data_IF_284381080191
#
_entry.id   IF_284381080191
#
_cell.length_a   1.000
_cell.length_b   1.000
_cell.length_c   1.000
_cell.angle_alpha   90.00
_cell.angle_beta   90.00
_cell.angle_gamma   90.00
#
_symmetry.space_group_name_H-M   'P 1'
#
loop_
_entity.id
_entity.type
_entity.pdbx_description
1 polymer ?
#
# COMPACT_ATOMS: atom_id res chain seq x y z
N UNK A 1 10.08 -11.20 3.65
CA UNK A 1 11.36 -11.75 4.08
C UNK A 1 12.53 -11.42 3.36
N UNK A 2 13.88 -11.35 3.27
CA UNK A 2 14.85 -11.18 1.90
C UNK A 2 15.66 -12.42 2.11
N UNK A 3 15.78 -13.22 3.77
CA UNK A 3 17.00 -14.00 3.98
C UNK A 3 16.04 -15.08 4.47
N UNK A 4 16.83 -16.87 4.05
CA UNK A 4 16.12 -17.56 4.55
C UNK A 4 16.68 -17.63 6.07
N UNK A 5 18.07 -17.54 6.62
CA UNK A 5 18.00 -17.10 8.01
C UNK A 5 19.04 -15.83 7.96
N UNK A 6 18.91 -15.21 9.72
CA UNK A 6 19.63 -14.03 9.24
C UNK A 6 18.63 -12.56 9.16
N UNK A 7 19.61 -11.43 9.30
CA UNK A 7 18.97 -10.02 9.05
C UNK A 7 19.21 -9.56 7.62
N UNK A 8 20.02 -9.91 6.89
CA UNK A 8 21.36 -9.70 6.02
C UNK A 8 22.11 -8.00 6.28
N UNK A 9 22.32 -8.34 7.49
CA UNK A 9 22.99 -7.17 8.18
C UNK A 9 24.40 -7.59 9.09
N UNK A 10 25.14 -7.45 8.64
CA UNK A 10 26.92 -7.92 9.51
C UNK A 10 27.75 -6.64 10.08
N UNK A 11 28.33 -6.73 11.28
CA UNK A 11 29.26 -5.83 11.67
C UNK A 11 30.48 -6.66 11.87
N UNK A 12 31.51 -6.74 11.17
CA UNK A 12 32.92 -6.93 11.15
C UNK A 12 33.38 -6.60 12.32
N UNK A 13 33.38 -5.32 12.77
CA UNK A 13 34.12 -4.70 13.77
C UNK A 13 33.03 -3.70 14.36
N UNK A 14 33.08 -3.16 15.44
CA UNK A 14 32.12 -2.20 16.08
C UNK A 14 32.24 -0.80 15.52
N UNK A 15 33.02 -0.34 14.28
CA UNK A 15 32.60 0.60 13.45
C UNK A 15 32.28 0.56 11.95
N UNK A 16 31.78 -0.62 11.72
CA UNK A 16 31.72 -1.08 10.58
C UNK A 16 30.17 -1.83 10.67
N UNK A 17 28.95 -1.45 9.75
CA UNK A 17 28.08 -2.55 9.32
C UNK A 17 27.86 -2.43 7.79
N UNK A 18 27.55 -3.73 7.52
CA UNK A 18 27.44 -3.75 5.94
C UNK A 18 25.94 -4.26 5.76
N UNK A 19 25.19 -3.98 4.97
CA UNK A 19 23.70 -4.21 5.06
C UNK A 19 23.69 -4.70 3.53
N UNK A 20 22.96 -6.23 3.09
CA UNK A 20 22.76 -7.16 1.93
C UNK A 20 21.67 -6.38 1.02
N UNK A 21 21.69 -5.97 -0.25
CA UNK A 21 20.54 -5.80 -0.81
C UNK A 21 20.34 -6.90 -2.02
N UNK A 22 18.83 -7.73 -1.81
CA UNK A 22 18.60 -8.50 -2.53
C UNK A 22 17.61 -8.37 -3.38
N UNK A 23 17.93 -7.84 -4.78
CA UNK A 23 16.66 -8.15 -5.57
C UNK A 23 16.93 -9.07 -6.45
N UNK A 24 15.74 -10.11 -7.39
CA UNK A 24 15.95 -10.89 -8.36
C UNK A 24 14.42 -11.01 -8.60
N UNK A 25 14.83 -11.30 -10.51
CA UNK A 25 14.01 -11.13 -11.56
C UNK A 25 12.36 -11.60 -11.27
N UNK A 26 12.49 -12.70 -10.97
CA UNK A 26 11.56 -13.85 -10.36
C UNK A 26 10.46 -12.33 -9.44
N UNK A 27 10.78 -11.81 -8.03
CA UNK A 27 10.22 -10.96 -7.42
C UNK A 27 9.83 -9.85 -8.20
N UNK A 28 11.00 -9.62 -9.02
CA UNK A 28 10.22 -7.95 -9.55
C UNK A 28 9.47 -8.13 -10.81
N UNK A 29 9.23 -9.31 -11.76
CA UNK A 29 8.60 -9.28 -12.63
C UNK A 29 6.69 -9.67 -11.97
N UNK A 30 7.04 -10.67 -10.44
CA UNK A 30 5.67 -10.85 -10.04
C UNK A 30 5.09 -9.62 -9.73
N UNK A 31 6.28 -8.58 -8.71
CA UNK A 31 5.46 -7.68 -8.22
C UNK A 31 4.55 -6.50 -8.99
N UNK A 32 5.37 -6.58 -10.79
CA UNK A 32 5.47 -5.84 -11.57
C UNK A 32 4.24 -6.06 -12.11
N UNK A 33 3.70 -7.57 -12.26
CA UNK A 33 2.53 -7.80 -12.83
C UNK A 33 1.39 -7.59 -11.96
N UNK A 34 1.61 -7.98 -10.30
CA UNK A 34 0.76 -7.14 -9.87
C UNK A 34 -0.01 -5.53 -10.13
N UNK A 35 0.98 -4.89 -10.40
CA UNK A 35 0.56 -3.52 -10.44
C UNK A 35 0.53 -2.89 -11.55
N UNK A 36 0.46 -4.40 -12.95
CA UNK A 36 -0.06 -3.71 -14.21
C UNK A 36 -1.67 -4.60 -14.13
N UNK A 37 -1.78 -5.69 -13.49
CA UNK A 37 -2.94 -5.91 -13.51
C UNK A 37 -4.02 -5.04 -12.63
N UNK A 38 -3.63 -4.55 -11.53
CA UNK A 38 -4.02 -3.53 -10.65
C UNK A 38 -4.56 -2.19 -11.66
N UNK A 39 -3.76 -1.79 -12.55
CA UNK A 39 -3.77 -0.52 -13.45
C UNK A 39 -4.96 -0.84 -14.38
N UNK A 40 -4.96 -2.37 -14.91
CA UNK A 40 -6.06 -2.45 -15.63
C UNK A 40 -7.36 -2.10 -15.64
N UNK A 41 -7.90 -2.11 -14.14
CA UNK A 41 -9.44 -1.77 -13.30
C UNK A 41 -8.99 -0.53 -13.09
N UNK A 42 -8.08 0.50 -13.40
CA UNK A 42 -8.17 2.49 -12.90
C UNK A 42 -7.93 2.72 -13.81
N UNK A 43 -6.92 3.68 -14.14
CA UNK A 43 -6.25 4.64 -14.73
C UNK A 43 -5.42 4.49 -16.03
N UNK A 44 -5.25 2.81 -16.14
CA UNK A 44 -4.22 2.26 -16.95
C UNK A 44 -2.59 2.73 -17.10
N UNK A 45 -2.85 3.13 -15.82
CA UNK A 45 -0.96 4.08 -15.31
C UNK A 45 -0.15 3.54 -14.90
N UNK A 46 1.26 2.54 -14.94
CA UNK A 46 2.04 2.53 -13.93
C UNK A 46 3.42 3.43 -13.65
N UNK A 47 3.72 3.34 -12.28
CA UNK A 47 4.92 4.23 -12.43
C UNK A 47 5.89 3.83 -11.67
N UNK A 48 6.79 3.10 -12.34
CA UNK A 48 8.06 2.68 -11.64
C UNK A 48 9.23 3.23 -11.10
N UNK A 49 9.33 3.30 -9.89
CA UNK A 49 10.13 3.90 -8.79
C UNK A 49 11.39 3.45 -8.65
N UNK A 50 12.36 3.72 -8.58
CA UNK A 50 13.68 3.06 -8.91
C UNK A 50 15.07 4.18 -8.40
N UNK A 51 16.17 3.87 -8.23
CA UNK A 51 17.34 4.85 -8.08
C UNK A 51 18.38 3.87 -8.71
N UNK A 52 18.38 3.79 -10.25
CA UNK A 52 19.23 2.77 -11.14
C UNK A 52 20.14 3.45 -11.52
N UNK A 53 20.35 5.03 -11.13
CA UNK A 53 21.62 5.91 -11.29
C UNK A 53 22.44 5.55 -10.20
N UNK A 54 21.63 5.29 -9.28
CA UNK A 54 23.09 4.90 -7.95
C UNK A 54 23.16 3.59 -8.06
N UNK A 55 22.20 2.67 -7.93
CA UNK A 55 22.37 1.29 -7.99
C UNK A 55 22.24 0.28 -9.14
N UNK A 56 22.90 0.30 -10.28
CA UNK A 56 23.34 0.05 -11.69
C UNK A 56 22.44 -1.47 -11.73
N UNK A 57 22.82 -2.04 -10.44
CA UNK A 57 22.12 -3.29 -10.91
C UNK A 57 21.53 -3.91 -10.21
N UNK A 58 20.85 -3.55 -8.88
CA UNK A 58 19.81 -4.25 -8.00
C UNK A 58 18.38 -2.93 -9.10
N UNK A 59 18.70 -2.28 -9.19
CA UNK A 59 17.24 -1.24 -9.42
C UNK A 59 17.51 -1.30 -10.64
N UNK A 60 18.28 -1.72 -11.56
CA UNK A 60 18.57 -2.18 -13.13
C UNK A 60 17.86 -3.39 -13.55
N UNK A 61 18.26 -4.49 -12.63
CA UNK A 61 17.23 -5.21 -12.74
C UNK A 61 16.00 -5.50 -12.66
N UNK A 62 15.58 -4.87 -11.72
CA UNK A 62 13.87 -4.48 -10.83
C UNK A 62 13.52 -3.43 -12.21
N UNK A 63 13.74 -2.61 -12.83
CA UNK A 63 13.57 -2.03 -13.91
C UNK A 63 13.68 -2.86 -15.21
N UNK A 64 14.56 -3.80 -15.35
CA UNK A 64 14.59 -4.69 -16.89
C UNK A 64 13.19 -5.51 -16.55
N UNK A 65 12.81 -5.97 -14.94
CA UNK A 65 11.78 -7.12 -15.18
C UNK A 65 10.61 -5.84 -14.96
N UNK A 66 10.41 -4.74 -14.75
CA UNK A 66 8.77 -4.13 -15.28
C UNK A 66 8.84 -4.05 -16.17
N UNK A 67 10.07 -3.42 -17.18
CA UNK A 67 9.86 -3.16 -18.76
C UNK A 67 9.63 -4.37 -19.42
N UNK A 68 9.60 -5.54 -19.22
CA UNK A 68 9.39 -7.06 -19.55
C UNK A 68 8.58 -7.42 -19.26
N UNK A 69 7.64 -7.17 -18.21
CA UNK A 69 5.77 -7.39 -17.92
C UNK A 69 5.11 -6.04 -18.55
N UNK A 70 5.88 -4.94 -18.68
CA UNK A 70 4.93 -4.45 -19.01
C UNK A 70 4.20 -4.45 -21.08
N UNK A 71 5.58 -5.22 -21.70
CA UNK A 71 5.34 -5.92 -22.94
C UNK A 71 3.65 -6.57 -23.04
N UNK A 72 3.53 -7.10 -21.93
CA UNK A 72 2.15 -7.85 -21.51
C UNK A 72 1.11 -6.91 -21.71
N UNK A 73 1.09 -6.00 -21.31
CA UNK A 73 0.21 -5.01 -20.90
C UNK A 73 0.07 -3.77 -21.75
N UNK A 74 -0.32 -3.76 -23.25
CA UNK A 74 -0.32 -3.03 -24.30
C UNK A 74 -0.72 -1.76 -23.82
N UNK A 75 -2.02 -1.53 -23.23
CA UNK A 75 -2.60 -0.31 -22.87
C UNK A 75 -2.80 -0.19 -21.57
N UNK A 76 -1.75 -0.16 -20.57
CA UNK A 76 -1.00 0.21 -19.64
C UNK A 76 -0.11 1.55 -20.08
N UNK A 77 -0.17 2.58 -19.74
CA UNK A 77 0.83 3.39 -19.45
C UNK A 77 2.04 3.12 -18.64
N UNK A 78 2.96 3.01 -19.23
CA UNK A 78 4.59 2.86 -17.75
C UNK A 78 5.30 4.27 -17.99
N UNK A 79 5.66 4.63 -16.87
CA UNK A 79 6.75 5.81 -16.71
C UNK A 79 7.84 5.29 -15.60
N UNK A 80 8.97 5.70 -15.53
CA UNK A 80 9.75 5.46 -14.59
C UNK A 80 10.17 7.07 -14.05
N UNK A 81 10.60 7.08 -12.74
CA UNK A 81 10.87 7.83 -11.60
C UNK A 81 11.92 7.60 -10.78
N UNK A 82 12.76 8.54 -10.80
CA UNK A 82 13.77 8.48 -9.43
C UNK A 82 13.16 8.37 -8.13
N UNK A 83 13.39 7.59 -7.27
CA UNK A 83 12.48 7.45 -5.86
C UNK A 83 13.02 9.44 -5.08
N UNK A 84 13.58 10.04 -5.52
CA UNK A 84 13.79 11.21 -5.09
C UNK A 84 12.84 12.30 -5.89
N UNK A 85 12.90 12.14 -7.19
CA UNK A 85 11.95 13.20 -8.18
C UNK A 85 10.35 12.57 -7.86
N UNK A 86 10.17 11.08 -7.64
CA UNK A 86 8.86 11.23 -6.62
C UNK A 86 8.49 11.03 -5.93
N UNK A 87 9.33 11.23 -4.43
CA UNK A 87 8.84 11.98 -3.50
C UNK A 87 8.47 13.20 -3.81
N UNK A 88 9.29 13.86 -4.29
CA UNK A 88 9.33 15.52 -4.94
C UNK A 88 7.82 15.85 -5.64
N UNK A 89 7.49 15.06 -6.31
CA UNK A 89 6.28 14.96 -7.29
C UNK A 89 4.85 14.66 -6.41
N UNK A 90 5.01 13.22 -5.56
CA UNK A 90 4.01 13.01 -4.99
C UNK A 90 3.45 14.40 -3.90
N UNK A 91 4.06 15.04 -3.36
CA UNK A 91 3.65 16.23 -2.52
C UNK A 91 3.23 17.46 -3.41
N UNK A 92 4.10 17.38 -4.44
CA UNK A 92 3.70 18.58 -5.73
C UNK A 92 2.39 18.59 -6.38
N UNK A 93 2.46 17.47 -6.52
CA UNK A 93 0.95 17.08 -7.55
C UNK A 93 0.57 15.55 -7.85
N UNK A 94 -0.01 14.88 -6.54
CA UNK A 94 -0.20 13.52 -6.53
C UNK A 94 -1.29 12.74 -7.32
N UNK A 95 -2.06 13.30 -8.13
CA UNK A 95 -3.07 13.52 -8.89
C UNK A 95 -2.70 12.68 -10.38
N UNK A 96 -1.22 13.18 -10.75
CA UNK A 96 -0.51 12.72 -11.50
C UNK A 96 -0.44 10.54 -11.65
N UNK A 97 -0.42 10.52 -10.76
CA UNK A 97 0.00 9.05 -10.14
C UNK A 97 -1.57 7.94 -10.42
N UNK A 98 -1.12 6.88 -10.55
CA UNK A 98 -2.36 5.66 -10.35
C UNK A 98 -1.89 4.96 -10.00
N UNK A 99 -0.74 3.68 -10.19
CA UNK A 99 -0.40 2.83 -10.15
C UNK A 99 1.19 3.03 -9.44
N UNK A 100 1.81 2.96 -8.38
CA UNK A 100 3.48 3.12 -7.91
C UNK A 100 3.73 1.65 -8.39
N UNK A 101 5.26 1.17 -8.76
CA UNK A 101 5.38 -0.11 -8.35
C UNK A 101 7.18 0.42 -8.13
N UNK A 102 7.23 -0.60 -6.80
CA UNK A 102 8.78 -0.34 -5.98
C UNK A 102 9.28 -1.10 -5.38
N UNK A 103 10.76 -1.13 -5.56
CA UNK A 103 11.30 -2.04 -4.13
C UNK A 103 10.86 -1.90 -2.79
N UNK A 104 10.58 -3.04 -2.14
CA UNK A 104 10.78 -2.89 -0.57
C UNK A 104 10.45 -1.50 0.59
N UNK A 105 12.03 -0.85 0.26
CA UNK A 105 12.34 -0.03 1.48
C UNK A 105 11.56 1.33 0.38
N UNK A 106 11.73 1.08 -0.53
CA UNK A 106 11.17 2.65 -1.45
C UNK A 106 10.06 2.96 -0.88
N UNK A 107 9.18 1.39 -1.28
CA UNK A 107 6.97 1.56 -1.09
C UNK A 107 7.04 1.49 0.14
N UNK A 108 7.40 0.92 1.21
CA UNK A 108 7.60 0.96 2.25
C UNK A 108 7.73 3.31 2.96
N UNK A 109 8.42 3.47 2.22
CA UNK A 109 8.79 5.04 2.67
C UNK A 109 7.86 5.83 2.10
N UNK A 110 7.50 5.42 0.66
CA UNK A 110 6.46 6.45 -0.34
C UNK A 110 4.88 6.02 0.12
N UNK A 111 4.43 5.03 0.77
CA UNK A 111 3.01 4.44 0.99
C UNK A 111 2.84 4.99 2.42
N UNK A 112 4.42 5.15 3.09
CA UNK A 112 3.34 6.34 4.42
C UNK A 112 3.50 7.83 4.09
N UNK A 113 4.38 8.35 2.54
CA UNK A 113 3.78 9.76 2.59
C UNK A 113 2.62 9.72 1.87
N UNK A 114 2.35 8.52 1.10
CA UNK A 114 1.01 8.31 0.48
C UNK A 114 -0.59 8.70 1.47
N UNK A 115 -0.23 7.88 2.24
CA UNK A 115 -0.69 7.64 3.34
C UNK A 115 -1.53 9.31 4.23
N UNK A 116 -0.24 10.16 4.67
CA UNK A 116 -0.62 11.07 5.28
C UNK A 116 -0.86 11.85 4.23
N UNK A 117 -0.58 12.31 2.71
CA UNK A 117 -1.45 12.87 1.78
C UNK A 117 -2.45 12.61 1.56
N UNK A 118 -2.96 11.56 1.69
CA UNK A 118 -4.63 11.55 1.71
C UNK A 118 -5.35 11.80 2.98
N UNK A 119 -4.58 12.38 4.16
CA UNK A 119 -5.33 12.84 5.08
C UNK A 119 -5.03 12.68 6.50
N UNK A 120 -4.35 11.04 6.94
CA UNK A 120 -4.15 10.80 7.85
C UNK A 120 -3.88 9.13 7.22
N UNK A 121 -2.71 8.99 7.81
CA UNK A 121 -2.43 7.23 7.81
C UNK A 121 -3.09 6.00 8.42
N UNK A 122 -4.32 6.52 9.21
CA UNK A 122 -5.32 6.03 10.03
C UNK A 122 -6.49 5.29 8.60
N UNK A 123 -6.21 6.52 7.37
CA UNK A 123 -7.12 6.39 6.42
C UNK A 123 -6.57 5.30 5.58
N UNK A 124 -5.24 5.14 5.73
CA UNK A 124 -4.64 3.77 4.82
C UNK A 124 -4.99 2.30 4.55
N UNK A 125 -5.73 1.71 4.25
CA UNK A 125 -6.04 0.56 4.38
C UNK A 125 -4.86 -0.20 3.35
N UNK A 126 -4.62 -1.51 3.73
CA UNK A 126 -3.44 -1.93 2.92
C UNK A 126 -3.66 -3.55 3.15
N UNK A 127 -3.35 -4.60 2.46
CA UNK A 127 -3.13 -5.97 2.94
C UNK A 127 -1.37 -6.64 2.27
N UNK A 128 -1.29 -7.56 2.65
CA UNK A 128 0.03 -8.37 2.26
C UNK A 128 -0.41 -9.43 0.89
N UNK A 129 -0.58 -9.52 0.17
CA UNK A 129 -1.22 -10.59 -0.85
C UNK A 129 -0.01 -11.28 -1.43
N UNK A 130 -0.35 -12.56 -1.24
CA UNK A 130 1.00 -13.82 -2.44
C UNK A 130 -0.05 -14.23 -3.03
N UNK A 131 0.14 -15.16 -4.07
CA UNK A 131 -0.61 -15.88 -4.88
C UNK A 131 -1.74 -16.94 -4.53
N UNK A 132 -1.59 -17.28 -2.88
CA UNK A 132 -2.41 -17.95 -2.27
C UNK A 132 -3.17 -17.68 -1.15
N UNK A 133 -2.51 -16.56 -0.29
CA UNK A 133 -2.64 -16.52 0.87
C UNK A 133 -2.54 -14.53 0.83
N UNK A 134 -3.79 -13.95 1.98
CA UNK A 134 -3.65 -12.28 1.80
C UNK A 134 -3.69 -12.44 3.03
N UNK A 135 -3.47 -11.11 4.06
CA UNK A 135 -3.54 -10.73 5.11
C UNK A 135 -3.91 -9.25 5.25
N UNK A 136 -4.60 -8.75 5.90
CA UNK A 136 -5.22 -7.04 6.16
C UNK A 136 -4.32 -7.20 7.18
N UNK A 137 -4.04 -5.71 7.22
CA UNK A 137 -2.96 -4.90 8.40
C UNK A 137 -3.72 -3.51 7.94
N UNK A 138 -3.58 -2.59 9.04
CA UNK A 138 -3.39 -1.45 9.16
C UNK A 138 -2.16 -0.94 8.71
N UNK A 139 -2.01 0.19 8.03
CA UNK A 139 -1.30 0.99 7.72
C UNK A 139 0.09 1.37 8.84
N UNK A 140 -0.97 1.95 9.22
CA UNK A 140 -0.51 2.39 11.05
C UNK A 140 0.40 1.92 11.66
N UNK A 141 1.20 2.50 13.00
CA UNK A 141 1.56 1.65 14.17
C UNK A 141 0.90 0.91 15.70
N UNK A 142 1.14 0.71 16.55
CA UNK A 142 0.23 0.29 17.59
C UNK A 142 -0.20 1.42 18.39
N UNK A 143 0.12 2.60 18.34
CA UNK A 143 0.02 3.89 19.04
C UNK A 143 -0.39 3.58 20.46
N UNK A 144 0.77 3.46 21.27
CA UNK A 144 0.60 2.53 23.07
C UNK A 144 -0.28 3.74 23.73
N UNK A 145 0.62 4.98 23.15
CA UNK A 145 -0.20 6.22 24.04
C UNK A 145 -1.63 6.57 24.30
N UNK A 146 -2.38 5.83 23.08
CA UNK A 146 -4.28 5.47 22.84
C UNK A 146 -4.64 4.46 23.26
N UNK A 147 -4.05 3.66 23.50
CA UNK A 147 -4.50 1.98 23.78
C UNK A 147 -4.99 1.85 25.02
N UNK A 148 -6.72 1.53 24.87
CA UNK A 148 -7.86 1.28 25.82
C UNK A 148 -8.42 2.52 25.76
N UNK A 149 -8.34 3.46 25.44
CA UNK A 149 -9.02 4.97 25.59
C UNK A 149 -10.05 5.40 24.53
N UNK A 150 -10.60 4.10 23.67
CA UNK A 150 -11.49 4.44 22.48
C UNK A 150 -11.74 5.21 21.70
N UNK A 151 -10.50 5.99 21.63
CA UNK A 151 -10.15 6.95 20.44
C UNK A 151 -9.46 6.80 19.23
N UNK A 152 -9.27 4.91 18.99
CA UNK A 152 -8.37 5.13 17.69
C UNK A 152 -9.32 5.34 16.48
N UNK A 153 -8.80 5.69 15.55
CA UNK A 153 -9.47 5.32 14.11
C UNK A 153 -9.09 4.32 13.46
N UNK A 154 -10.60 3.03 13.47
CA UNK A 154 -10.51 1.87 13.01
C UNK A 154 -10.50 2.02 11.19
N UNK A 155 -10.64 3.27 10.75
CA UNK A 155 -10.99 3.30 9.10
C UNK A 155 -10.00 2.05 8.47
N UNK A 156 -8.54 3.03 8.81
CA UNK A 156 -7.30 1.73 7.81
C UNK A 156 -7.84 0.21 8.22
N UNK A 157 -7.87 -0.59 9.46
CA UNK A 157 -8.19 -1.75 9.64
C UNK A 157 -9.72 -2.39 8.70
N UNK A 158 -10.30 -0.85 8.84
CA UNK A 158 -11.93 -1.66 8.28
C UNK A 158 -11.95 -1.72 6.44
N UNK A 159 -11.21 -1.06 5.94
CA UNK A 159 -10.91 -0.74 4.75
C UNK A 159 -9.59 -2.15 4.41
N UNK A 160 -8.99 -2.43 4.97
CA UNK A 160 -7.81 -3.60 4.83
C UNK A 160 -8.46 -4.96 4.59
N UNK A 161 -9.91 -4.83 5.58
CA UNK A 161 -10.92 -6.06 5.60
C UNK A 161 -11.54 -5.70 4.73
N UNK A 162 -12.19 -4.85 3.91
CA UNK A 162 -12.68 -4.51 2.55
C UNK A 162 -11.48 -5.01 1.70
N UNK A 163 -10.55 -4.69 1.47
CA UNK A 163 -9.52 -5.19 0.32
C UNK A 163 -9.21 -6.63 0.27
N UNK A 164 -9.28 -7.58 1.61
CA UNK A 164 -9.43 -8.77 1.66
C UNK A 164 -10.26 -9.76 1.15
N UNK A 165 -11.03 -9.39 1.57
CA UNK A 165 -12.77 -9.51 1.04
C UNK A 165 -12.37 -9.40 -0.48
N UNK A 166 -12.44 -8.15 -1.36
CA UNK A 166 -12.32 -8.46 -2.35
C UNK A 166 -10.86 -9.28 -3.09
N UNK A 167 -10.13 -9.35 -2.61
CA UNK A 167 -9.19 -10.47 -3.13
C UNK A 167 -9.75 -11.51 -3.15
N UNK A 168 -10.20 -12.26 -1.56
CA UNK A 168 -10.91 -13.43 -1.60
C UNK A 168 -11.78 -13.53 -2.47
N UNK A 169 -12.81 -12.91 -3.18
CA UNK A 169 -13.80 -12.87 -3.29
C UNK A 169 -13.42 -12.79 -5.30
N UNK A 170 -12.41 -12.36 -5.63
CA UNK A 170 -11.43 -12.23 -6.95
C UNK A 170 -10.82 -13.48 -6.91
N UNK A 171 -9.88 -14.18 -5.71
CA UNK A 171 -9.12 -15.34 -5.95
C UNK A 171 -9.83 -16.59 -6.14
N UNK A 172 -11.05 -16.70 -5.75
CA UNK A 172 -12.51 -17.71 -5.31
C UNK A 172 -13.29 -17.84 -6.45
N UNK A 173 -13.47 -16.67 -7.03
CA UNK A 173 -15.36 -16.44 -7.97
C UNK A 173 -16.25 -16.48 -7.06
N UNK A 174 -16.16 -15.66 -6.00
CA UNK A 174 -16.80 -15.42 -4.81
C UNK A 174 -17.70 -14.42 -5.20
N UNK A 175 -18.81 -13.58 -6.06
CA UNK A 175 -19.18 -12.43 -6.21
C UNK A 175 -20.04 -11.53 -5.16
N UNK A 176 -20.76 -12.71 -3.86
CA UNK A 176 -20.97 -11.99 -2.50
C UNK A 176 -19.99 -11.40 -1.58
N UNK A 177 -18.59 -11.79 -1.83
CA UNK A 177 -17.37 -11.69 -1.48
C UNK A 177 -16.91 -10.06 -1.97
N UNK A 178 -16.94 -9.64 -3.18
CA UNK A 178 -16.61 -8.54 -3.96
C UNK A 178 -17.92 -7.60 -3.27
N UNK A 179 -19.03 -7.79 -3.18
CA UNK A 179 -20.23 -6.91 -2.84
C UNK A 179 -19.69 -6.74 -1.32
N UNK A 180 -19.84 -7.26 -0.57
CA UNK A 180 -19.77 -7.04 0.95
C UNK A 180 -18.31 -6.53 0.65
N UNK A 181 -16.99 -6.11 0.20
CA UNK A 181 -16.12 -5.47 0.15
C UNK A 181 -16.66 -4.60 -0.68
N UNK A 182 -17.09 -4.18 -1.37
CA UNK A 182 -17.55 -2.85 -1.43
C UNK A 182 -18.68 -2.21 -0.62
N UNK A 183 -19.23 -2.55 -0.12
CA UNK A 183 -20.17 -2.26 0.64
C UNK A 183 -19.41 -1.80 1.55
N UNK A 184 -18.73 -2.48 2.48
CA UNK A 184 -17.89 -2.14 3.73
C UNK A 184 -17.05 -0.42 3.12
N UNK A 185 -16.45 -0.05 1.72
CA UNK A 185 -15.98 0.77 1.36
C UNK A 185 -16.58 1.98 1.45
N UNK A 186 -17.84 1.38 0.73
CA UNK A 186 -18.75 2.65 -0.10
C UNK A 186 -19.27 3.43 2.01
N UNK A 187 -19.61 2.55 2.81
CA UNK A 187 -20.14 2.64 4.26
C UNK A 187 -19.20 3.41 4.94
N UNK A 188 -18.04 3.60 4.72
CA UNK A 188 -16.78 4.17 5.50
C UNK A 188 -16.51 5.45 4.90
N UNK A 189 -16.89 5.40 3.49
CA UNK A 189 -16.74 6.34 2.67
C UNK A 189 -17.95 7.41 3.08
N UNK A 190 -18.99 7.48 3.09
CA UNK A 190 -20.64 7.73 3.33
C UNK A 190 -20.16 8.66 5.06
N UNK A 191 -19.55 7.46 5.53
CA UNK A 191 -19.72 7.62 7.36
C UNK A 191 -18.94 8.81 7.66
N UNK A 192 -17.61 8.67 6.33
CA UNK A 192 -16.69 10.22 6.91
C UNK A 192 -17.18 11.67 6.31
N UNK A 193 -18.17 11.43 5.43
CA UNK A 193 -18.89 12.62 4.67
C UNK A 193 -19.60 13.38 6.11
N UNK A 194 -19.96 12.67 6.72
CA UNK A 194 -19.92 13.24 8.39
C UNK A 194 -19.44 13.99 9.42
N UNK A 195 -18.99 15.13 9.22
CA UNK A 195 -17.87 15.73 10.34
C UNK A 195 -18.30 15.21 11.82
N UNK A 196 -19.25 14.56 12.24
CA UNK A 196 -19.77 14.67 13.82
C UNK A 196 -18.95 13.14 14.02
N UNK A 197 -19.26 12.24 13.08
CA UNK A 197 -18.57 10.85 13.67
C UNK A 197 -17.13 10.87 13.56
N UNK A 198 -16.32 11.56 13.01
CA UNK A 198 -15.04 12.12 12.52
C UNK A 198 -14.05 11.36 13.78
N UNK A 199 -13.19 10.66 14.02
CA UNK A 199 -12.30 10.16 15.55
C UNK A 199 -11.14 11.41 15.05
N UNK A 200 -10.57 11.70 16.49
CA UNK A 200 -9.80 13.00 16.62
C UNK A 200 -8.83 13.20 15.41
N UNK A 201 -7.93 12.17 15.37
CA UNK A 201 -7.28 12.10 14.37
C UNK A 201 -7.54 12.92 12.61
N UNK A 202 -8.48 12.54 12.48
CA UNK A 202 -9.34 13.47 11.36
C UNK A 202 -10.12 14.96 11.53
N UNK A 203 -9.75 15.26 13.37
CA UNK A 203 -10.10 16.40 13.56
C UNK A 203 -11.55 16.71 13.97
N UNK A 204 -12.27 15.16 14.43
CA UNK A 204 -13.84 15.27 14.89
C UNK A 204 -13.42 15.27 16.74
N UNK A 205 -14.43 14.66 17.19
CA UNK A 205 -14.51 14.24 19.15
C UNK A 205 -15.42 12.94 18.46
N UNK A 206 -15.19 12.07 17.88
CA UNK A 206 -16.14 10.63 17.78
C UNK A 206 -14.98 9.87 18.57
N UNK A 207 -15.74 8.63 19.14
CA UNK A 207 -15.22 7.49 20.02
C UNK A 207 -14.81 6.74 18.42
N UNK A 208 -14.06 5.47 18.81
CA UNK A 208 -13.41 4.12 17.69
C UNK A 208 -15.11 3.54 17.41
N UNK A 209 -15.86 3.35 19.30
CA UNK A 209 -17.18 2.57 18.59
C UNK A 209 -17.82 3.33 18.15
N UNK A 210 -18.12 4.69 18.78
CA UNK A 210 -19.08 5.63 18.31
C UNK A 210 -19.02 5.60 16.82
N UNK A 211 -17.75 5.82 15.87
CA UNK A 211 -17.61 5.19 14.34
C UNK A 211 -17.81 4.72 13.75
N UNK A 212 -17.47 3.27 14.29
CA UNK A 212 -17.62 1.96 14.31
C UNK A 212 -19.40 1.50 14.21
N UNK A 213 -20.29 2.26 15.09
CA UNK A 213 -21.99 1.68 15.18
C UNK A 213 -22.03 2.60 13.77
N UNK A 214 -21.65 3.79 13.45
CA UNK A 214 -21.99 4.97 12.27
C UNK A 214 -22.10 3.56 11.43
N UNK A 215 -20.64 3.27 10.78
CA UNK A 215 -19.99 2.50 9.52
C UNK A 215 -21.36 0.98 9.51
N UNK A 216 -21.59 0.38 10.69
CA UNK A 216 -22.23 -0.71 10.67
C UNK A 216 -23.86 -0.06 10.41
N UNK A 217 -24.53 1.12 10.68
CA UNK A 217 -25.92 1.25 10.78
C UNK A 217 -25.60 1.68 9.18
N UNK A 218 -24.79 1.92 8.43
CA UNK A 218 -24.76 2.36 7.00
C UNK A 218 -24.79 1.32 6.30
N UNK A 219 -24.45 0.06 6.25
CA UNK A 219 -24.20 -1.09 5.97
C UNK A 219 -25.76 -2.10 6.22
#
# INVERSE_FOLDING_TARGET
RNMTRGWGEVMPNPDMALSTRKITRHCSERIARRAFEWATIRRNKVTAIHKANSFHMTDGLFLEAVNDVAKEFPDVELEDLLVDAAAAHLVRTPEAFDVLVATNLYGDILSDLTGELSGSLGLAGSVMASDTLCCAQAQHGSAPDIAGKDIANPTAMMLSIAMLLSWVGNNRDLPNYLEAGGAMSAAVDETLENPDVRTKDLGGSASTTTFAEAVAGVL
#
